data_IF_580260721124
#
_entry.id   IF_580260721124
#
_cell.length_a   1.000
_cell.length_b   1.000
_cell.length_c   1.000
_cell.angle_alpha   90.00
_cell.angle_beta   90.00
_cell.angle_gamma   90.00
#
_symmetry.space_group_name_H-M   'P 1'
#
loop_
_entity.id
_entity.type
_entity.pdbx_description
1 polymer ?
#
# COMPACT_ATOMS: atom_id res chain seq x y z
N UNK A 1 -1.93 -11.54 -6.35
CA UNK A 1 -2.75 -11.69 -5.38
C UNK A 1 -3.99 -10.38 -5.24
N UNK A 2 -3.94 -9.57 -4.42
CA UNK A 2 -4.64 -8.84 -4.27
C UNK A 2 -5.48 -7.58 -6.03
N UNK A 3 -4.25 -7.79 -6.73
CA UNK A 3 -4.71 -7.05 -7.81
C UNK A 3 -5.96 -8.11 -8.83
N UNK A 4 -5.27 -9.16 -8.94
CA UNK A 4 -5.78 -10.43 -9.76
C UNK A 4 -7.44 -10.79 -8.74
N UNK A 5 -7.46 -10.99 -7.32
CA UNK A 5 -9.03 -10.63 -6.76
C UNK A 5 -9.79 -9.63 -6.55
N UNK A 6 -9.11 -8.62 -6.91
CA UNK A 6 -10.16 -7.69 -7.40
C UNK A 6 -10.42 -7.26 -8.85
N UNK A 7 -10.45 -8.16 -9.78
CA UNK A 7 -10.93 -8.57 -10.98
C UNK A 7 -10.86 -7.52 -11.95
N UNK A 8 -10.28 -6.13 -12.22
CA UNK A 8 -10.02 -4.99 -12.49
C UNK A 8 -9.37 -5.39 -13.70
N UNK A 9 -7.95 -5.95 -14.02
CA UNK A 9 -7.46 -6.63 -14.90
C UNK A 9 -5.97 -5.89 -15.15
N UNK A 10 -6.00 -4.99 -14.30
CA UNK A 10 -4.53 -4.26 -13.50
C UNK A 10 -3.82 -4.77 -13.47
N UNK A 11 -2.38 -3.94 -14.23
CA UNK A 11 -1.45 -4.62 -13.66
C UNK A 11 0.02 -3.94 -13.21
N UNK A 12 0.78 -4.18 -12.20
CA UNK A 12 1.88 -3.19 -11.88
C UNK A 12 2.92 -2.93 -12.92
N UNK A 13 3.11 -1.29 -13.08
CA UNK A 13 3.45 -0.95 -14.15
C UNK A 13 4.86 -0.49 -13.43
N UNK A 14 6.32 -0.99 -13.79
CA UNK A 14 7.82 -0.79 -12.86
C UNK A 14 8.09 0.54 -13.31
N UNK A 15 8.03 1.13 -12.85
CA UNK A 15 8.85 2.66 -12.75
C UNK A 15 10.44 2.66 -12.30
N UNK A 16 11.60 3.47 -13.16
CA UNK A 16 12.82 3.42 -12.44
C UNK A 16 12.90 4.30 -11.18
N UNK A 17 13.46 3.43 -10.18
CA UNK A 17 13.33 4.06 -8.97
C UNK A 17 13.73 5.19 -8.56
N UNK A 18 15.01 5.57 -9.13
CA UNK A 18 15.96 7.11 -9.02
C UNK A 18 15.10 8.34 -9.07
N UNK A 19 14.72 8.17 -10.76
CA UNK A 19 13.84 9.20 -11.28
C UNK A 19 12.63 9.27 -10.49
N UNK A 20 11.73 8.59 -10.10
CA UNK A 20 10.82 8.55 -9.00
C UNK A 20 10.60 8.88 -7.57
N UNK A 21 12.05 8.59 -7.31
CA UNK A 21 12.13 8.97 -5.64
C UNK A 21 12.94 10.92 -5.68
N UNK A 22 13.60 11.22 -6.91
CA UNK A 22 13.46 12.65 -7.28
C UNK A 22 12.18 13.28 -7.55
N UNK A 23 11.60 13.14 -8.37
CA UNK A 23 10.24 13.37 -8.43
C UNK A 23 9.71 13.56 -7.55
N UNK A 24 9.40 12.61 -6.36
CA UNK A 24 8.52 12.65 -5.17
C UNK A 24 9.38 13.40 -4.33
N UNK A 25 10.55 13.44 -3.80
CA UNK A 25 11.72 14.69 -3.67
C UNK A 25 10.62 16.17 -4.01
N UNK A 26 10.86 16.14 -5.10
CA UNK A 26 9.97 17.50 -5.45
C UNK A 26 9.10 18.04 -5.38
N UNK A 27 7.84 16.96 -5.53
CA UNK A 27 6.64 17.01 -5.21
C UNK A 27 6.34 17.33 -3.79
N UNK A 28 7.51 16.66 -2.56
CA UNK A 28 7.58 17.15 -1.08
C UNK A 28 7.99 18.62 -1.04
N UNK A 29 8.85 18.76 -1.41
CA UNK A 29 9.37 20.10 -1.44
C UNK A 29 8.38 21.56 -1.57
N UNK A 30 7.46 21.19 -2.47
CA UNK A 30 6.42 21.85 -2.75
C UNK A 30 5.24 21.74 -2.13
N UNK A 31 4.91 20.95 -1.51
CA UNK A 31 3.78 20.77 -0.68
C UNK A 31 2.74 19.73 -0.92
N UNK A 32 3.46 19.00 -2.62
CA UNK A 32 1.98 18.77 -3.29
C UNK A 32 1.91 16.61 -3.26
N UNK A 33 2.97 16.43 -2.69
CA UNK A 33 3.29 15.16 -2.32
C UNK A 33 2.30 14.49 -1.19
N UNK A 34 1.36 13.53 -1.28
CA UNK A 34 0.78 12.94 0.21
C UNK A 34 1.78 12.02 0.77
N UNK A 35 2.90 11.53 0.09
CA UNK A 35 4.08 11.08 0.55
C UNK A 35 4.91 11.76 1.35
N UNK A 36 4.78 10.82 2.44
CA UNK A 36 6.33 11.29 3.57
C UNK A 36 7.49 10.25 2.99
N UNK A 37 8.44 11.20 2.82
CA UNK A 37 9.94 11.25 2.23
C UNK A 37 10.55 9.18 2.63
N UNK A 38 10.14 8.82 3.75
CA UNK A 38 10.12 7.34 4.17
C UNK A 38 9.70 6.05 3.80
N UNK A 39 8.39 6.31 2.78
CA UNK A 39 7.57 5.65 2.46
C UNK A 39 8.29 5.47 1.09
N UNK A 40 8.76 6.74 0.20
CA UNK A 40 9.24 6.62 -1.11
C UNK A 40 10.66 6.56 -1.33
N UNK A 41 11.30 6.34 -0.32
CA UNK A 41 12.93 5.75 -0.08
C UNK A 41 13.11 4.87 0.62
N UNK A 42 11.84 3.86 1.16
CA UNK A 42 12.27 2.66 1.62
C UNK A 42 11.29 1.38 0.88
N UNK A 43 10.63 1.61 -0.25
CA UNK A 43 9.67 0.94 -1.04
C UNK A 43 10.30 0.17 -1.87
N UNK A 44 11.71 0.15 -2.05
CA UNK A 44 12.30 -0.40 -3.22
C UNK A 44 12.97 -1.43 -2.07
N UNK A 45 13.08 -1.23 -1.03
CA UNK A 45 13.89 -2.27 0.04
C UNK A 45 13.08 -3.09 0.41
N UNK A 46 13.45 -4.48 0.81
CA UNK A 46 12.90 -5.51 0.95
C UNK A 46 12.38 -5.55 2.45
N UNK A 47 11.25 -5.73 3.11
CA UNK A 47 11.16 -5.48 4.36
C UNK A 47 10.13 -6.28 4.97
N UNK A 48 10.75 -7.54 5.86
CA UNK A 48 9.93 -8.76 6.14
C UNK A 48 9.99 -9.01 7.58
N UNK A 49 9.37 -9.29 8.00
CA UNK A 49 9.49 -10.41 9.31
C UNK A 49 9.54 -11.28 9.63
N UNK A 50 10.49 -11.93 10.29
CA UNK A 50 10.12 -13.33 10.13
C UNK A 50 9.72 -14.29 11.15
N UNK A 51 8.93 -15.18 11.20
CA UNK A 51 8.16 -15.78 12.05
C UNK A 51 8.97 -16.83 12.27
N UNK A 52 10.45 -17.33 11.92
CA UNK A 52 11.02 -18.72 12.27
C UNK A 52 11.34 -18.73 13.49
N UNK A 53 11.91 -17.75 14.23
CA UNK A 53 11.63 -17.82 16.02
C UNK A 53 10.15 -18.19 16.77
N UNK A 54 9.54 -17.56 16.20
CA UNK A 54 8.07 -18.34 16.78
C UNK A 54 7.59 -19.47 16.34
N UNK A 55 8.09 -20.00 15.01
CA UNK A 55 7.69 -21.24 14.45
C UNK A 55 8.97 -22.49 15.55
N UNK A 56 9.94 -21.95 15.74
CA UNK A 56 10.76 -23.08 16.55
C UNK A 56 10.36 -22.94 17.90
N UNK A 57 10.03 -21.62 18.84
CA UNK A 57 10.07 -21.87 19.89
C UNK A 57 8.53 -22.09 21.02
N UNK A 58 8.08 -21.50 19.67
CA UNK A 58 6.71 -21.57 20.00
C UNK A 58 5.55 -22.58 19.79
N UNK A 59 6.40 -23.58 18.89
CA UNK A 59 5.40 -24.43 17.72
C UNK A 59 3.97 -23.56 16.89
N UNK A 60 4.80 -22.02 16.72
CA UNK A 60 3.48 -21.50 15.77
C UNK A 60 3.32 -22.32 14.52
N UNK A 61 1.92 -22.21 14.27
CA UNK A 61 1.66 -22.68 12.93
C UNK A 61 1.00 -21.47 12.10
N UNK A 62 0.97 -20.66 11.17
CA UNK A 62 0.62 -20.09 10.75
C UNK A 62 -0.41 -20.63 9.89
N UNK A 63 -1.88 -20.30 10.16
CA UNK A 63 -2.88 -20.73 9.16
C UNK A 63 -3.14 -20.09 7.93
N UNK A 64 -2.48 -18.48 7.61
CA UNK A 64 -2.85 -18.20 6.42
C UNK A 64 -1.93 -17.72 6.21
N UNK A 65 -1.03 -17.69 4.57
CA UNK A 65 -0.09 -17.51 4.13
C UNK A 65 -0.20 -15.72 3.97
N UNK A 66 0.70 -14.91 3.43
CA UNK A 66 1.17 -13.74 3.14
C UNK A 66 -0.25 -13.38 2.12
N UNK A 67 0.30 -14.13 1.26
CA UNK A 67 -1.40 -13.73 0.16
C UNK A 67 -2.54 -14.07 0.60
N UNK A 68 -3.03 -15.11 1.70
CA UNK A 68 -4.30 -14.76 2.21
C UNK A 68 -4.66 -14.13 2.96
N UNK A 69 -3.70 -13.50 3.88
CA UNK A 69 -3.56 -12.37 4.65
C UNK A 69 -4.09 -11.33 4.00
N UNK A 70 -3.68 -10.58 2.94
CA UNK A 70 -3.55 -9.29 1.98
C UNK A 70 -5.25 -9.65 1.48
N UNK A 71 -5.11 -10.98 0.99
CA UNK A 71 -6.75 -11.22 0.24
C UNK A 71 -8.11 -10.93 1.35
N UNK A 72 -8.01 -11.19 2.57
CA UNK A 72 -8.53 -11.46 3.60
C UNK A 72 -8.57 -10.16 3.81
N UNK A 73 -7.69 -9.15 4.29
CA UNK A 73 -7.81 -7.96 4.78
C UNK A 73 -8.39 -6.97 2.88
N UNK A 74 -8.34 -7.24 2.44
CA UNK A 74 -8.98 -6.57 1.08
C UNK A 74 -10.30 -6.58 0.83
N UNK A 75 -10.80 -8.24 1.23
CA UNK A 75 -12.11 -8.61 1.38
C UNK A 75 -12.63 -7.23 2.19
N UNK A 76 -12.14 -7.87 4.04
CA UNK A 76 -13.04 -6.48 4.75
C UNK A 76 -12.92 -5.27 4.44
N UNK A 77 -12.06 -4.33 3.70
CA UNK A 77 -12.04 -3.53 2.96
C UNK A 77 -13.34 -3.08 2.27
N UNK A 78 -13.46 -3.82 1.65
CA UNK A 78 -15.08 -3.95 0.56
C UNK A 78 -16.22 -4.28 1.62
N UNK A 79 -16.02 -5.04 2.43
CA UNK A 79 -17.33 -5.22 3.29
C UNK A 79 -17.81 -4.20 3.94
N UNK A 80 -16.73 -3.13 4.16
CA UNK A 80 -16.72 -1.73 5.35
C UNK A 80 -16.58 -0.82 4.79
N UNK A 81 -16.72 -0.71 3.35
CA UNK A 81 -16.07 0.22 2.66
C UNK A 81 -17.20 1.73 2.45
N UNK A 82 -18.67 1.07 2.63
CA UNK A 82 -19.78 1.77 2.93
C UNK A 82 -19.90 2.82 4.09
N UNK A 83 -18.84 2.64 5.08
CA UNK A 83 -18.72 2.75 6.40
C UNK A 83 -17.92 3.95 6.71
N UNK A 84 -16.70 4.20 5.52
CA UNK A 84 -15.94 5.28 5.74
C UNK A 84 -16.01 6.09 4.28
N UNK A 85 -16.85 5.69 3.20
CA UNK A 85 -17.06 5.98 1.70
C UNK A 85 -17.50 7.26 1.98
N UNK A 86 -16.73 8.47 1.12
CA UNK A 86 -17.01 10.02 1.21
C UNK A 86 -16.24 10.72 2.61
N UNK A 87 -15.99 10.00 3.57
CA UNK A 87 -14.73 11.12 4.66
C UNK A 87 -13.67 11.21 4.09
N UNK A 88 -13.17 11.92 4.75
CA UNK A 88 -11.53 12.47 4.23
C UNK A 88 -10.93 12.64 5.75
N UNK A 89 -9.98 12.35 6.15
CA UNK A 89 -8.75 12.59 7.08
C UNK A 89 -7.92 12.39 7.37
N UNK A 90 -7.09 12.40 8.45
CA UNK A 90 -5.45 12.38 8.48
C UNK A 90 -5.56 11.18 9.22
N UNK A 91 -6.54 10.34 9.86
CA UNK A 91 -6.13 8.99 10.51
C UNK A 91 -5.92 7.62 9.01
N UNK A 92 -5.28 6.54 9.73
CA UNK A 92 -5.58 5.59 9.01
C UNK A 92 -6.82 4.61 8.94
N UNK A 93 -8.22 5.05 9.69
CA UNK A 93 -9.32 4.79 9.25
C UNK A 93 -9.92 5.03 8.09
N UNK A 94 -9.79 6.31 7.72
CA UNK A 94 -10.44 7.12 6.86
C UNK A 94 -9.83 7.28 5.41
N UNK A 95 -10.01 7.19 4.09
CA UNK A 95 -8.92 7.37 3.08
C UNK A 95 -8.87 8.99 3.08
N UNK A 96 -7.41 8.84 2.87
CA UNK A 96 -6.49 10.04 2.85
C UNK A 96 -6.75 10.82 1.20
N UNK A 97 -5.92 12.37 1.56
CA UNK A 97 -6.35 12.99 0.62
C UNK A 97 -5.02 12.81 -0.40
N UNK A 98 -5.31 12.37 -1.84
CA UNK A 98 -4.37 12.27 -2.67
C UNK A 98 -3.18 12.96 -3.58
N UNK A 99 -4.03 14.38 -3.16
CA UNK A 99 -2.55 15.42 -3.81
C UNK A 99 -2.89 15.19 -5.42
N UNK A 100 -1.65 15.27 -5.85
CA UNK A 100 -1.01 15.38 -6.80
C UNK A 100 -0.77 13.76 -7.51
N UNK A 101 -1.03 12.74 -6.56
CA UNK A 101 -1.10 11.27 -6.93
C UNK A 101 -2.32 10.92 -7.99
N UNK A 102 -3.63 12.38 -7.56
CA UNK A 102 -5.12 11.83 -8.28
C UNK A 102 -4.94 11.88 -9.79
N UNK A 103 -3.92 12.93 -10.38
CA UNK A 103 -3.66 13.19 -11.75
C UNK A 103 -3.08 11.88 -12.45
N UNK A 104 -2.03 11.56 -11.39
CA UNK A 104 -0.98 10.16 -12.02
C UNK A 104 -2.27 8.98 -12.15
N UNK A 105 -3.43 8.85 -11.69
CA UNK A 105 -4.41 7.98 -11.98
C UNK A 105 -5.40 8.31 -13.22
N UNK A 106 -4.70 9.18 -14.06
CA UNK A 106 -5.52 9.65 -15.74
C UNK A 106 -4.57 8.63 -16.38
N UNK A 107 -3.78 8.40 -16.15
CA UNK A 107 -2.19 8.18 -17.15
C UNK A 107 -2.21 6.45 -16.87
N UNK A 108 -2.33 6.26 -15.96
CA UNK A 108 -2.34 4.42 -15.32
C UNK A 108 -3.83 4.29 -14.85
#
# INVERSE_FOLDING_TARGET
AVLDYAGFGKRMIPLPAAPMIWTLRLLEKLNMSPLYRWVYETVTEDSFVSIEKAERVLGYKPKYSNKDALIRNYQWYLDHLHEFQGQSGVSHRVPWKQGALAIAKWFF
#
